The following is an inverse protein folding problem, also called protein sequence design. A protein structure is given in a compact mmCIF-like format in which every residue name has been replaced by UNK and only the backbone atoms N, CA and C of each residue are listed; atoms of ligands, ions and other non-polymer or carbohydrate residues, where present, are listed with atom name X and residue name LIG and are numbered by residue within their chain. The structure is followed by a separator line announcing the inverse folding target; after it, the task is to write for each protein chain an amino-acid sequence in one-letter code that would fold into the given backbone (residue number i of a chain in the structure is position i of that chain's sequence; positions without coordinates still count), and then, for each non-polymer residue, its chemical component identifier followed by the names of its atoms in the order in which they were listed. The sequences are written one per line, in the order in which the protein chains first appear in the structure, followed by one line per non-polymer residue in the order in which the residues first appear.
data_IF_543183523920
#
_entry.id   IF_543183523920
#
_cell.length_a   1.000
_cell.length_b   1.000
_cell.length_c   1.000
_cell.angle_alpha   90.00
_cell.angle_beta   90.00
_cell.angle_gamma   90.00
#
_symmetry.space_group_name_H-M   'P 1'
#
loop_
_entity.id
_entity.type
_entity.pdbx_description
1 polymer ?
#
# COMPACT_ATOMS: atom_id res chain seq x y z
N UNK A 1 1.73 -34.05 -17.79
CA UNK A 1 1.82 -33.10 -16.86
C UNK A 1 3.15 -33.46 -15.78
N UNK A 2 4.15 -32.48 -15.44
CA UNK A 2 4.53 -32.95 -14.58
C UNK A 2 4.45 -32.54 -13.32
N UNK A 3 5.21 -33.00 -11.85
CA UNK A 3 4.57 -32.56 -10.70
C UNK A 3 4.59 -31.24 -11.06
N UNK A 4 3.29 -30.53 -10.23
CA UNK A 4 3.03 -29.17 -10.06
C UNK A 4 1.79 -28.76 -10.02
N UNK A 5 1.78 -27.29 -9.93
CA UNK A 5 -0.19 -26.74 -9.70
C UNK A 5 0.07 -26.02 -10.99
N UNK A 6 -1.70 -26.50 -11.94
CA UNK A 6 -1.70 -25.93 -13.12
C UNK A 6 -3.40 -25.23 -12.73
N UNK A 7 -3.24 -24.08 -13.28
CA UNK A 7 -4.83 -23.56 -13.98
C UNK A 7 -5.22 -23.71 -15.27
N UNK A 8 -6.41 -24.12 -15.66
CA UNK A 8 -6.77 -24.07 -16.61
C UNK A 8 -7.93 -23.53 -17.17
N UNK A 9 -7.46 -22.23 -17.47
CA UNK A 9 -8.98 -21.08 -18.16
C UNK A 9 -9.32 -21.37 -19.44
N UNK A 10 -10.64 -21.89 -19.06
CA UNK A 10 -11.71 -22.08 -20.58
C UNK A 10 -12.24 -21.14 -20.73
N UNK A 11 -12.31 -21.00 -21.76
CA UNK A 11 -13.07 -19.75 -22.61
C UNK A 11 -13.57 -19.92 -24.40
N UNK A 12 -14.71 -19.28 -24.25
CA UNK A 12 -15.12 -19.57 -25.96
C UNK A 12 -14.10 -19.81 -27.38
N UNK A 13 -12.65 -19.49 -27.13
CA UNK A 13 -12.31 -19.40 -28.00
C UNK A 13 -11.33 -20.76 -27.73
N UNK A 14 -11.14 -21.14 -26.78
CA UNK A 14 -10.50 -22.32 -26.25
C UNK A 14 -9.61 -22.46 -24.80
N UNK A 15 -9.26 -23.37 -24.16
CA UNK A 15 -8.48 -23.70 -23.28
C UNK A 15 -6.87 -22.86 -23.54
N UNK A 16 -6.85 -22.38 -21.97
CA UNK A 16 -5.40 -21.72 -22.05
C UNK A 16 -4.57 -22.66 -20.76
N UNK A 17 -4.01 -23.97 -20.45
CA UNK A 17 -3.56 -24.09 -19.55
C UNK A 17 -1.84 -23.58 -19.27
N UNK A 18 -2.15 -22.68 -17.63
CA UNK A 18 -1.17 -22.47 -16.80
C UNK A 18 -0.34 -23.12 -16.06
N UNK A 19 1.18 -23.13 -15.86
CA UNK A 19 1.62 -23.80 -14.68
C UNK A 19 1.98 -22.67 -13.86
N UNK A 20 1.78 -22.74 -12.24
CA UNK A 20 1.61 -22.10 -10.75
C UNK A 20 2.96 -22.22 -10.15
N UNK A 21 3.74 -20.99 -9.67
CA UNK A 21 4.86 -20.82 -9.36
C UNK A 21 4.70 -21.37 -7.96
N UNK A 22 3.91 -22.21 -7.57
CA UNK A 22 3.45 -21.93 -6.15
C UNK A 22 4.76 -22.07 -5.09
N UNK A 23 5.92 -22.28 -5.21
CA UNK A 23 7.08 -22.68 -4.16
C UNK A 23 7.56 -21.62 -4.10
N UNK A 24 7.66 -20.56 -5.49
CA UNK A 24 8.10 -19.59 -5.59
C UNK A 24 7.53 -17.90 -4.71
N UNK A 25 6.00 -17.95 -5.19
CA UNK A 25 5.15 -17.01 -4.99
C UNK A 25 4.10 -17.68 -4.16
N UNK A 26 4.04 -18.66 -3.46
CA UNK A 26 3.20 -19.22 -2.57
C UNK A 26 1.70 -18.28 -1.97
N UNK A 27 2.23 -16.84 -1.39
CA UNK A 27 1.01 -16.32 -1.35
C UNK A 27 0.23 -15.89 -2.76
N UNK A 28 0.73 -15.40 -3.46
CA UNK A 28 -0.17 -15.22 -4.58
C UNK A 28 -0.79 -16.08 -5.48
N UNK A 29 0.13 -17.13 -5.39
CA UNK A 29 -0.47 -18.41 -6.21
C UNK A 29 -1.72 -18.80 -5.29
N UNK A 30 -1.76 -18.78 -3.81
CA UNK A 30 -2.35 -19.08 -2.68
C UNK A 30 -3.83 -18.09 -2.87
N UNK A 31 -3.85 -16.86 -3.35
CA UNK A 31 -5.14 -16.29 -3.73
C UNK A 31 -5.22 -16.66 -4.63
N UNK A 32 -4.82 -16.79 -5.42
CA UNK A 32 -5.36 -17.04 -6.98
C UNK A 32 -6.43 -18.18 -7.15
N UNK A 33 -5.66 -19.59 -6.59
CA UNK A 33 -6.43 -20.67 -6.92
C UNK A 33 -7.36 -20.68 -5.20
N UNK A 34 -7.04 -20.06 -4.56
CA UNK A 34 -8.67 -20.05 -3.36
C UNK A 34 -9.95 -18.80 -3.90
N UNK A 35 -9.53 -17.97 -4.54
CA UNK A 35 -10.73 -17.72 -5.17
C UNK A 35 -11.12 -17.93 -6.68
N UNK A 36 -10.06 -19.22 -7.18
CA UNK A 36 -10.81 -19.78 -8.20
C UNK A 36 -11.84 -21.06 -8.08
N UNK A 37 -11.39 -21.78 -6.70
CA UNK A 37 -11.92 -22.73 -6.31
C UNK A 37 -13.29 -22.11 -5.33
N UNK A 38 -13.58 -20.80 -5.08
CA UNK A 38 -14.29 -19.97 -4.44
C UNK A 38 -14.62 -20.28 -2.64
N UNK A 39 -13.33 -20.81 -2.06
CA UNK A 39 -12.48 -20.75 -0.90
C UNK A 39 -12.33 -19.38 -0.30
N UNK A 40 -11.73 -18.31 -1.12
CA UNK A 40 -11.57 -17.32 0.04
C UNK A 40 -12.89 -16.31 -0.21
N UNK A 41 -13.14 -15.84 1.23
CA UNK A 41 -13.84 -15.19 1.48
C UNK A 41 -13.52 -13.74 0.35
N UNK A 42 -14.55 -13.16 -0.32
CA UNK A 42 -14.43 -11.71 -1.05
C UNK A 42 -15.73 -11.25 -0.89
N UNK A 43 -15.87 -9.83 -1.20
CA UNK A 43 -16.53 -8.35 -1.76
C UNK A 43 -17.86 -8.98 -3.08
N UNK A 44 -17.13 -9.83 -3.65
CA UNK A 44 -17.33 -9.28 -4.79
C UNK A 44 -18.59 -10.93 -5.54
N UNK A 45 -18.10 -12.07 -4.42
CA UNK A 45 -19.29 -13.41 -4.62
C UNK A 45 -19.25 -14.23 -3.67
N UNK A 46 -20.31 -14.64 -3.03
CA UNK A 46 -20.30 -15.40 -1.74
C UNK A 46 -19.58 -16.90 -1.63
N UNK A 47 -19.16 -17.19 -0.82
CA UNK A 47 -18.06 -18.32 -0.67
C UNK A 47 -18.50 -19.60 -0.90
N UNK A 48 -17.93 -20.37 -1.48
CA UNK A 48 -17.97 -21.17 -1.97
C UNK A 48 -18.62 -21.36 -3.78
N UNK A 49 -18.57 -19.87 -4.39
CA UNK A 49 -18.66 -19.95 -5.50
C UNK A 49 -17.64 -19.68 -6.27
N UNK A 50 -16.65 -19.94 -7.11
CA UNK A 50 -15.92 -19.67 -8.23
C UNK A 50 -15.56 -18.08 -8.17
N UNK A 51 -14.57 -17.44 -8.14
CA UNK A 51 -14.65 -16.00 -8.01
C UNK A 51 -14.59 -15.70 -9.68
N UNK A 52 -13.91 -16.24 -10.44
CA UNK A 52 -13.57 -15.84 -11.78
C UNK A 52 -14.34 -16.13 -12.64
N UNK A 53 -15.30 -17.10 -12.49
CA UNK A 53 -16.34 -17.67 -13.64
C UNK A 53 -17.35 -16.46 -14.16
N UNK A 54 -17.45 -16.01 -15.03
CA UNK A 54 -18.03 -15.14 -15.91
C UNK A 54 -17.79 -13.67 -16.44
N UNK A 55 -16.42 -13.54 -15.64
CA UNK A 55 -15.59 -12.32 -15.46
C UNK A 55 -15.13 -12.13 -16.79
N UNK A 56 -14.63 -11.11 -17.51
CA UNK A 56 -14.29 -10.85 -18.98
C UNK A 56 -12.80 -10.26 -18.67
N UNK A 57 -12.07 -10.56 -19.80
CA UNK A 57 -11.13 -9.99 -20.23
C UNK A 57 -11.10 -8.56 -20.82
N UNK A 58 -11.22 -7.67 -19.74
CA UNK A 58 -11.86 -6.32 -19.85
C UNK A 58 -10.99 -5.42 -20.86
N UNK A 59 -9.64 -5.76 -20.97
CA UNK A 59 -8.26 -4.69 -21.30
C UNK A 59 -7.54 -6.03 -22.18
N UNK A 60 -7.41 -5.74 -23.73
CA UNK A 60 -6.89 -6.60 -24.35
C UNK A 60 -5.94 -5.40 -24.89
N UNK A 61 -4.65 -5.67 -24.97
CA UNK A 61 -3.48 -4.98 -25.66
C UNK A 61 -2.68 -5.94 -26.90
N UNK A 62 -3.29 -5.48 -28.60
CA UNK A 62 -2.47 -6.08 -29.44
C UNK A 62 -1.07 -6.36 -28.93
N UNK A 63 0.23 -7.38 -29.43
CA UNK A 63 1.58 -7.16 -29.24
C UNK A 63 1.86 -7.09 -27.58
N UNK A 64 0.97 -6.78 -26.63
CA UNK A 64 1.74 -6.78 -24.80
C UNK A 64 0.92 -7.95 -24.40
N UNK A 65 -0.83 -7.65 -24.01
CA UNK A 65 -1.20 -8.47 -22.92
C UNK A 65 -2.57 -9.03 -23.05
N UNK A 66 -3.62 -10.10 -22.41
CA UNK A 66 -4.49 -9.97 -22.15
C UNK A 66 -4.74 -9.63 -20.74
N UNK A 67 -5.70 -8.37 -20.03
CA UNK A 67 -5.86 -8.19 -18.49
C UNK A 67 -7.67 -8.67 -17.93
N UNK A 68 -7.84 -9.71 -17.22
CA UNK A 68 -8.75 -10.23 -16.48
C UNK A 68 -9.02 -9.91 -14.94
N UNK A 69 -9.89 -11.05 -14.46
CA UNK A 69 -10.42 -10.79 -13.02
C UNK A 69 -10.99 -9.79 -12.14
N UNK A 70 -11.44 -8.76 -13.23
CA UNK A 70 -12.08 -7.55 -12.56
C UNK A 70 -13.51 -7.94 -12.41
N UNK A 71 -14.28 -8.14 -10.96
CA UNK A 71 -15.60 -8.60 -10.57
C UNK A 71 -16.32 -7.35 -11.71
N UNK A 72 -15.91 -6.16 -11.62
CA UNK A 72 -16.67 -5.28 -12.83
C UNK A 72 -16.70 -5.16 -13.99
N UNK A 73 -15.49 -5.68 -14.49
CA UNK A 73 -15.26 -5.73 -15.86
C UNK A 73 -14.83 -4.53 -15.94
N UNK A 74 -14.76 -3.09 -15.34
CA UNK A 74 -14.24 -2.08 -15.27
C UNK A 74 -12.76 -1.85 -15.74
N UNK A 75 -11.64 -2.73 -14.72
CA UNK A 75 -10.71 -2.60 -14.87
C UNK A 75 -10.05 -1.94 -13.30
N UNK A 76 -11.84 -1.39 -12.60
CA UNK A 76 -11.11 -0.65 -10.57
C UNK A 76 -11.35 -1.69 -9.80
N UNK A 77 -12.48 -3.04 -10.42
CA UNK A 77 -13.11 -3.69 -9.43
C UNK A 77 -12.07 -4.98 -8.85
N UNK A 78 -12.02 -5.20 -7.52
CA UNK A 78 -11.62 -5.90 -6.37
C UNK A 78 -11.65 -6.99 -5.60
N UNK A 79 -11.22 -7.58 -5.19
CA UNK A 79 -12.12 -8.72 -4.26
C UNK A 79 -12.47 -8.24 -3.06
N UNK A 80 -11.84 -7.21 -2.42
CA UNK A 80 -12.59 -6.25 -1.52
C UNK A 80 -11.11 -5.98 -0.39
N UNK A 81 -10.19 -6.65 -1.01
CA UNK A 81 -8.41 -6.16 -0.38
C UNK A 81 -7.35 -6.45 -1.07
N UNK A 82 -6.31 -5.71 -0.55
CA UNK A 82 -5.29 -5.70 -1.14
C UNK A 82 -4.26 -6.43 -0.53
N UNK A 83 -3.11 -7.28 -1.17
CA UNK A 83 -2.11 -7.54 -0.46
C UNK A 83 -0.73 -7.03 -1.10
N UNK A 84 0.63 -7.61 -0.49
CA UNK A 84 1.83 -7.14 -0.73
C UNK A 84 2.09 -7.98 -2.27
N UNK A 85 3.22 -7.24 -3.23
CA UNK A 85 3.92 -8.07 -3.98
C UNK A 85 4.65 -9.12 -3.59
N UNK A 86 5.43 -10.03 -4.29
CA UNK A 86 5.93 -11.28 -4.32
C UNK A 86 6.98 -11.69 -5.32
N UNK A 87 7.81 -10.74 -5.35
CA UNK A 87 9.17 -10.54 -6.39
C UNK A 87 9.98 -12.05 -6.08
N UNK A 88 9.88 -12.76 -7.25
CA UNK A 88 11.29 -13.89 -7.23
C UNK A 88 12.89 -13.42 -8.24
N UNK A 89 13.60 -13.33 -7.90
CA UNK A 89 14.93 -13.35 -9.21
C UNK A 89 15.08 -14.10 -10.42
N UNK A 90 14.25 -14.99 -10.48
CA UNK A 90 13.76 -16.31 -11.59
C UNK A 90 12.66 -15.73 -12.16
N UNK A 91 11.64 -14.96 -11.48
CA UNK A 91 10.19 -15.11 -12.03
C UNK A 91 10.79 -13.40 -13.25
N UNK A 92 10.70 -13.47 -14.30
CA UNK A 92 11.05 -12.90 -15.02
C UNK A 92 9.50 -12.38 -16.37
N UNK A 93 9.71 -11.18 -17.25
CA UNK A 93 8.81 -11.04 -18.36
C UNK A 93 9.78 -11.18 -19.68
N UNK A 94 10.23 -12.41 -19.56
CA UNK A 94 11.31 -12.59 -20.65
C UNK A 94 10.84 -13.05 -21.89
N UNK A 95 9.66 -13.71 -21.75
CA UNK A 95 9.04 -14.26 -22.87
C UNK A 95 7.51 -14.15 -22.92
N UNK A 96 6.73 -14.43 -23.65
CA UNK A 96 5.18 -15.05 -23.77
C UNK A 96 4.27 -15.65 -22.94
N UNK A 97 3.44 -15.09 -22.18
CA UNK A 97 2.61 -16.39 -21.64
C UNK A 97 3.09 -15.96 -20.51
N UNK A 98 3.30 -15.02 -19.60
CA UNK A 98 3.80 -14.58 -18.15
C UNK A 98 2.53 -13.97 -18.08
N UNK A 99 2.45 -15.19 -16.64
CA UNK A 99 0.54 -14.61 -15.69
C UNK A 99 1.46 -13.63 -14.74
N UNK A 100 1.00 -12.99 -14.82
CA UNK A 100 1.53 -11.41 -13.39
C UNK A 100 -0.07 -10.98 -12.86
N UNK A 101 0.33 -10.59 -11.73
CA UNK A 101 -0.71 -9.72 -11.07
C UNK A 101 -0.92 -8.39 -11.29
N UNK A 102 -2.02 -8.12 -11.47
CA UNK A 102 -2.26 -6.54 -12.11
C UNK A 102 -2.21 -5.86 -10.77
N UNK A 103 -1.84 -4.46 -10.93
CA UNK A 103 -1.66 -3.43 -9.53
C UNK A 103 -1.54 -2.48 -9.54
N UNK A 104 -2.25 -1.29 -8.71
CA UNK A 104 -2.01 -0.01 -9.15
C UNK A 104 -0.36 0.98 -8.46
N UNK A 105 0.45 0.38 -8.41
CA UNK A 105 1.74 0.39 -7.72
C UNK A 105 1.91 -0.63 -6.08
N UNK A 106 3.16 -0.50 -5.49
CA UNK A 106 3.19 -1.46 -4.89
C UNK A 106 2.47 -1.87 -3.58
N UNK A 107 2.03 -3.29 -3.59
CA UNK A 107 1.27 -3.94 -2.26
C UNK A 107 -0.27 -3.34 -2.65
N UNK A 108 -0.47 -3.51 -4.02
CA UNK A 108 -2.00 -2.95 -4.19
C UNK A 108 -2.45 -4.02 -5.11
N UNK A 109 -1.78 -5.42 -5.24
CA UNK A 109 -2.51 -6.98 -5.83
C UNK A 109 -3.55 -7.83 -5.20
N UNK A 110 -4.12 -8.22 -6.43
CA UNK A 110 -5.74 -7.93 -5.76
C UNK A 110 -5.99 -9.80 -6.76
N UNK A 111 -7.55 -9.40 -7.55
CA UNK A 111 -7.92 -10.58 -7.90
C UNK A 111 -7.59 -10.80 -9.67
N UNK A 112 -7.13 -9.02 -10.31
CA UNK A 112 -6.66 -8.88 -11.26
C UNK A 112 -5.06 -9.57 -11.65
N UNK A 113 -4.99 -10.02 -12.89
CA UNK A 113 -4.20 -11.06 -13.84
C UNK A 113 -3.70 -10.39 -15.02
N UNK A 114 -3.05 -10.43 -15.79
CA UNK A 114 -2.54 -10.79 -16.75
C UNK A 114 -1.92 -11.16 -17.91
N UNK A 115 -1.95 -11.79 -18.51
CA UNK A 115 -1.19 -12.91 -19.68
C UNK A 115 -0.42 -12.36 -20.25
N UNK A 116 0.88 -12.38 -20.87
CA UNK A 116 1.71 -11.54 -22.14
C UNK A 116 1.44 -12.10 -23.10
N UNK A 117 1.85 -11.40 -24.17
CA UNK A 117 1.99 -11.93 -25.44
C UNK A 117 3.30 -12.20 -26.12
N UNK A 118 4.42 -11.45 -25.39
CA UNK A 118 5.42 -11.18 -25.43
C UNK A 118 6.55 -10.68 -24.45
N UNK A 119 7.92 -10.81 -24.73
CA UNK A 119 8.73 -10.45 -23.66
C UNK A 119 8.21 -9.09 -23.47
N UNK A 120 8.41 -8.73 -21.78
CA UNK A 120 7.89 -7.38 -21.60
C UNK A 120 8.77 -7.15 -20.00
N UNK A 121 9.99 -7.11 -20.23
CA UNK A 121 10.91 -6.68 -19.15
C UNK A 121 11.09 -5.20 -18.03
N UNK A 122 10.16 -4.77 -18.62
CA UNK A 122 9.97 -2.58 -18.25
C UNK A 122 8.57 -3.07 -17.11
N UNK A 123 8.42 -4.38 -16.50
CA UNK A 123 6.94 -4.65 -15.80
C UNK A 123 7.93 -5.62 -14.83
N UNK A 124 9.23 -6.18 -15.00
CA UNK A 124 10.19 -6.62 -13.80
C UNK A 124 10.13 -5.73 -12.30
N UNK A 125 9.90 -6.71 -11.28
CA UNK A 125 9.75 -6.26 -9.83
C UNK A 125 8.92 -4.93 -9.88
N UNK A 126 7.76 -5.03 -10.61
CA UNK A 126 6.94 -4.43 -10.90
C UNK A 126 5.48 -4.86 -10.55
N UNK A 127 5.33 -5.85 -11.05
CA UNK A 127 4.38 -6.93 -11.13
C UNK A 127 4.28 -8.17 -10.79
N UNK A 128 4.12 -8.81 -9.73
CA UNK A 128 3.78 -10.41 -9.39
C UNK A 128 3.86 -11.50 -10.49
N UNK A 129 5.11 -12.06 -10.78
CA UNK A 129 5.08 -12.96 -12.03
C UNK A 129 4.58 -14.06 -11.52
N UNK A 130 3.46 -15.43 -11.58
CA UNK A 130 3.17 -16.23 -10.70
C UNK A 130 2.36 -17.60 -11.32
N UNK A 131 3.30 -17.74 -12.41
CA UNK A 131 3.04 -18.76 -13.44
C UNK A 131 3.13 -17.94 -14.84
N UNK A 132 2.95 -19.63 -15.74
CA UNK A 132 3.21 -19.35 -17.26
C UNK A 132 2.38 -20.21 -17.71
N UNK A 133 2.05 -19.69 -19.43
CA UNK A 133 1.38 -20.59 -20.25
C UNK A 133 2.03 -21.18 -20.83
N UNK A 134 1.91 -23.03 -21.11
CA UNK A 134 2.10 -24.10 -21.18
C UNK A 134 1.64 -24.78 -22.58
N UNK A 135 0.38 -24.09 -22.79
CA UNK A 135 -0.55 -24.74 -23.72
C UNK A 135 -1.16 -23.83 -24.16
N UNK A 136 -1.80 -23.33 -25.49
CA UNK A 136 -2.85 -22.50 -25.53
C UNK A 136 -2.62 -21.35 -25.37
N UNK A 137 -1.05 -20.67 -26.00
CA UNK A 137 -0.75 -19.37 -25.92
C UNK A 137 -1.34 -18.99 -27.76
N UNK A 138 -1.86 -19.29 -28.56
CA UNK A 138 -2.45 -18.95 -29.58
C UNK A 138 -3.60 -18.43 -29.22
N UNK A 139 -4.39 -19.49 -28.01
CA UNK A 139 -5.75 -18.92 -27.71
C UNK A 139 -5.91 -17.75 -27.08
N UNK A 140 -4.68 -16.98 -26.06
CA UNK A 140 -4.29 -15.87 -25.52
C UNK A 140 -4.27 -15.01 -26.46
N UNK A 141 -3.68 -15.46 -27.59
CA UNK A 141 -3.48 -13.77 -28.95
C UNK A 141 -4.57 -13.99 -29.26
N UNK A 142 -5.68 -15.41 -29.49
CA UNK A 142 -6.95 -15.04 -30.34
C UNK A 142 -7.90 -14.16 -29.19
N UNK A 143 -7.60 -13.92 -27.72
CA UNK A 143 -8.46 -13.10 -26.85
C UNK A 143 -8.89 -12.03 -27.60
N UNK A 144 -9.93 -11.45 -27.38
CA UNK A 144 -10.53 -10.37 -27.70
C UNK A 144 -11.08 -9.39 -26.43
N UNK A 145 -10.98 -8.12 -26.59
CA UNK A 145 -11.76 -7.05 -24.74
C UNK A 145 -13.14 -7.73 -25.40
N UNK A 146 -13.19 -7.89 -24.07
CA UNK A 146 -14.97 -8.53 -23.66
C UNK A 146 -15.31 -10.01 -23.48
N UNK A 147 -14.31 -11.06 -24.00
CA UNK A 147 -14.21 -12.48 -23.72
C UNK A 147 -13.96 -12.84 -22.26
N UNK A 148 -14.74 -13.68 -22.13
CA UNK A 148 -15.25 -14.58 -20.90
C UNK A 148 -14.44 -15.86 -20.18
N UNK A 149 -13.80 -15.15 -19.19
CA UNK A 149 -13.63 -16.71 -18.86
C UNK A 149 -14.31 -17.37 -18.40
N UNK A 150 -14.92 -18.54 -18.93
CA UNK A 150 -15.78 -19.59 -18.52
C UNK A 150 -15.94 -20.16 -17.25
N UNK A 151 -14.39 -20.79 -17.14
CA UNK A 151 -14.29 -21.17 -15.86
C UNK A 151 -13.04 -21.35 -15.91
N UNK A 152 -12.14 -21.24 -14.10
CA UNK A 152 -10.64 -21.67 -13.82
C UNK A 152 -10.64 -23.30 -13.56
N UNK A 153 -10.13 -24.04 -13.71
CA UNK A 153 -9.98 -25.15 -12.84
C UNK A 153 -8.54 -25.54 -12.59
N UNK A 154 -8.50 -25.49 -11.39
CA UNK A 154 -6.91 -25.89 -10.49
C UNK A 154 -6.72 -27.68 -10.68
N UNK A 155 -5.24 -27.86 -11.68
CA UNK A 155 -4.97 -29.30 -11.15
C UNK A 155 -3.77 -29.26 -10.45
N UNK A 156 -4.04 -30.36 -10.14
CA UNK A 156 -2.88 -30.79 -8.83
C UNK A 156 -2.49 -32.05 -9.17
N UNK A 157 -0.75 -32.08 -9.58
CA UNK A 157 -0.07 -33.04 -9.81
C UNK A 157 0.68 -33.37 -9.15
N UNK A 158 0.93 -34.58 -8.14
CA UNK A 158 2.12 -35.04 -7.16
C UNK A 158 2.04 -34.38 -6.11
N UNK A 159 2.56 -35.36 -5.00
CA UNK A 159 2.80 -34.69 -3.45
C UNK A 159 2.39 -32.98 -3.53
N UNK A 160 3.63 -32.20 -3.87
CA UNK A 160 3.39 -30.93 -3.19
C UNK A 160 2.68 -29.92 -3.49
N UNK A 161 2.14 -30.52 -4.75
CA UNK A 161 0.68 -29.50 -5.02
C UNK A 161 -0.43 -30.28 -4.64
N UNK A 162 -0.59 -31.34 -4.43
CA UNK A 162 -1.42 -31.74 -3.70
C UNK A 162 -2.04 -31.50 -2.03
N UNK A 163 -0.67 -31.06 -1.39
CA UNK A 163 -0.66 -30.63 -0.17
C UNK A 163 -0.75 -29.67 -0.23
N UNK A 164 -0.77 -28.86 -1.52
CA UNK A 164 -0.66 -27.38 -1.40
C UNK A 164 -1.73 -26.70 -0.80
N UNK A 165 -2.16 -25.84 0.30
CA UNK A 165 -3.36 -25.40 1.10
C UNK A 165 -3.16 -23.69 0.48
N UNK A 166 -4.03 -23.37 -0.53
CA UNK A 166 -3.71 -22.19 -0.87
C UNK A 166 -4.76 -21.18 -0.28
N UNK A 167 -4.92 -21.58 0.98
CA UNK A 167 -6.11 -20.44 1.67
C UNK A 167 -4.57 -20.13 2.88
N UNK A 168 -3.98 -21.00 3.59
CA UNK A 168 -3.15 -21.02 4.28
C UNK A 168 -1.71 -20.56 4.21
N UNK A 169 -1.53 -20.76 2.55
CA UNK A 169 -0.27 -19.79 1.96
C UNK A 169 -0.62 -18.51 2.16
N UNK A 170 -2.10 -18.17 1.56
CA UNK A 170 -2.56 -16.48 1.41
C UNK A 170 -2.31 -16.25 3.10
N UNK A 171 -2.87 -16.88 3.92
CA UNK A 171 -2.89 -15.87 4.98
C UNK A 171 -1.47 -16.02 5.90
N UNK A 172 -0.49 -16.94 5.50
CA UNK A 172 0.81 -17.10 6.07
C UNK A 172 1.57 -15.98 5.44
N UNK A 173 1.42 -15.60 4.33
CA UNK A 173 1.48 -14.53 3.63
C UNK A 173 0.96 -12.85 4.35
N UNK A 174 0.05 -12.78 4.22
CA UNK A 174 -0.82 -11.58 4.94
C UNK A 174 -0.67 -11.64 6.73
N UNK A 175 -0.13 -12.70 7.25
CA UNK A 175 0.43 -12.59 8.39
C UNK A 175 1.67 -12.31 8.78
N UNK A 176 2.65 -11.91 7.44
CA UNK A 176 3.98 -11.62 7.78
C UNK A 176 4.08 -10.10 7.82
N UNK A 177 2.78 -9.97 6.68
CA UNK A 177 2.74 -8.50 6.47
C UNK A 177 2.14 -7.63 7.21
N UNK A 178 1.39 -8.16 8.40
CA UNK A 178 1.19 -7.37 9.36
C UNK A 178 1.66 -7.79 10.64
N UNK A 179 2.41 -8.60 10.73
CA UNK A 179 3.71 -8.87 11.31
C UNK A 179 4.76 -7.46 11.37
N UNK A 180 5.36 -7.23 9.80
CA UNK A 180 6.41 -6.40 9.46
C UNK A 180 5.86 -5.01 9.72
N UNK A 181 4.39 -4.59 9.42
CA UNK A 181 3.76 -3.34 9.50
C UNK A 181 3.51 -3.13 11.24
N UNK A 182 3.35 -4.07 11.78
CA UNK A 182 3.34 -4.15 13.31
C UNK A 182 4.78 -3.63 14.69
N UNK A 183 5.83 -4.25 13.80
CA UNK A 183 7.10 -4.07 14.01
C UNK A 183 8.09 -2.47 13.61
N UNK A 184 7.39 -2.12 12.32
CA UNK A 184 7.49 -0.87 11.94
C UNK A 184 6.90 0.13 12.59
N UNK A 185 5.64 0.05 13.07
CA UNK A 185 4.70 1.22 13.90
C UNK A 185 5.10 1.08 15.29
N UNK A 186 5.60 0.01 15.80
CA UNK A 186 6.27 -0.05 17.26
C UNK A 186 7.77 0.55 17.13
N UNK A 187 8.59 0.10 16.34
CA UNK A 187 9.46 0.64 15.96
C UNK A 187 9.96 2.40 15.94
N UNK A 188 8.82 2.89 15.10
CA UNK A 188 8.23 4.25 15.34
C UNK A 188 8.29 5.23 16.36
N UNK A 189 6.90 4.30 17.24
CA UNK A 189 6.65 4.76 18.34
C UNK A 189 7.41 4.51 18.96
N UNK A 190 8.35 3.73 19.26
CA UNK A 190 9.74 3.59 20.55
C UNK A 190 10.66 4.67 20.10
N UNK A 191 10.99 5.34 18.37
CA UNK A 191 12.16 6.32 18.22
C UNK A 191 11.32 7.81 18.83
N UNK A 192 9.80 7.76 18.41
CA UNK A 192 8.90 9.00 19.19
C UNK A 192 9.28 8.96 20.95
N UNK A 193 9.40 7.59 21.03
CA UNK A 193 8.96 8.03 23.14
C UNK A 193 10.93 8.31 23.08
N UNK A 194 11.32 7.82 22.53
CA UNK A 194 13.27 8.31 22.90
C UNK A 194 13.37 9.97 23.14
N UNK A 195 12.87 10.07 21.96
CA UNK A 195 13.12 12.12 22.20
C UNK A 195 11.81 13.26 22.50
N UNK A 196 10.97 11.86 23.16
CA UNK A 196 10.15 12.76 23.97
C UNK A 196 9.86 12.19 25.26
N UNK A 197 10.91 11.76 26.05
CA UNK A 197 10.71 11.38 27.05
C UNK A 197 10.09 12.91 28.40
N UNK A 198 9.12 12.09 29.16
CA UNK A 198 8.35 13.26 29.54
C UNK A 198 7.38 14.60 29.25
N UNK A 199 7.14 14.08 27.86
CA UNK A 199 6.06 14.86 27.32
C UNK A 199 4.82 14.50 27.63
N UNK A 200 3.76 15.47 27.44
CA UNK A 200 2.59 15.24 27.39
C UNK A 200 2.08 14.29 26.17
N UNK A 201 1.17 13.46 25.61
CA UNK A 201 0.92 13.17 24.89
C UNK A 201 -0.61 12.93 24.46
N UNK A 202 -0.96 13.75 23.76
CA UNK A 202 -2.66 13.90 22.90
C UNK A 202 -3.22 12.50 22.49
N UNK A 203 -4.49 12.70 22.28
CA UNK A 203 -5.37 11.59 21.99
C UNK A 203 -4.98 11.17 20.22
N UNK A 204 -4.53 11.66 19.80
CA UNK A 204 -3.88 11.96 18.19
C UNK A 204 -2.53 11.49 18.04
N UNK A 205 -1.71 11.13 19.30
CA UNK A 205 -0.54 11.10 19.15
C UNK A 205 0.51 12.38 19.38
N UNK A 206 -0.13 13.20 19.25
CA UNK A 206 1.04 14.59 19.30
C UNK A 206 1.34 14.41 20.49
N UNK A 207 2.90 15.03 21.01
CA UNK A 207 3.34 15.00 21.80
C UNK A 207 4.13 16.19 22.35
N UNK A 208 4.26 16.60 23.52
CA UNK A 208 4.69 18.28 23.52
C UNK A 208 5.23 18.73 24.77
N UNK A 209 5.85 19.90 25.03
CA UNK A 209 6.15 20.10 26.27
C UNK A 209 6.72 21.56 26.50
N UNK A 210 5.91 21.89 27.66
CA UNK A 210 6.12 23.57 27.37
C UNK A 210 7.41 23.54 28.24
N UNK A 211 8.38 24.26 27.51
CA UNK A 211 9.75 24.77 28.21
C UNK A 211 9.55 26.17 28.97
N UNK A 212 8.95 27.16 28.41
CA UNK A 212 8.61 28.31 29.24
C UNK A 212 6.72 28.66 28.81
N UNK A 213 6.47 28.88 30.25
CA UNK A 213 5.20 29.52 30.92
C UNK A 213 4.91 30.72 30.29
N UNK A 214 3.77 31.18 29.87
CA UNK A 214 3.74 32.62 28.97
C UNK A 214 2.30 32.92 29.88
N UNK A 215 1.78 34.65 30.08
CA UNK A 215 0.56 34.60 30.68
C UNK A 215 -0.13 35.38 29.77
N UNK A 216 0.29 35.64 28.67
CA UNK A 216 -1.01 36.09 27.54
C UNK A 216 -2.02 35.31 27.14
N UNK A 217 -3.04 35.63 26.44
CA UNK A 217 -4.18 35.01 25.73
C UNK A 217 -4.11 33.71 25.11
N UNK A 218 -5.11 32.89 25.38
CA UNK A 218 -4.93 31.79 24.75
C UNK A 218 -5.06 31.31 23.43
N UNK A 219 -4.57 30.57 22.98
CA UNK A 219 -4.30 30.66 21.42
C UNK A 219 -5.86 29.68 21.25
N UNK A 220 -6.78 29.96 20.12
CA UNK A 220 -8.14 29.43 20.12
C UNK A 220 -8.45 29.32 18.61
N UNK A 221 -8.98 28.22 18.29
CA UNK A 221 -9.30 27.91 16.58
C UNK A 221 -10.11 29.26 16.23
N UNK A 222 -9.71 29.43 14.95
CA UNK A 222 -10.16 30.17 14.36
C UNK A 222 -9.37 31.69 14.59
N UNK A 223 -9.02 31.76 15.56
CA UNK A 223 -8.07 33.10 16.32
C UNK A 223 -6.51 32.94 14.67
N UNK A 224 -6.33 33.88 14.58
CA UNK A 224 -4.95 34.64 13.98
C UNK A 224 -3.58 34.57 14.92
N UNK A 225 -2.91 34.16 14.65
CA UNK A 225 -1.89 33.87 15.75
C UNK A 225 -0.09 33.81 14.86
N UNK A 226 0.50 34.50 15.75
CA UNK A 226 2.13 34.39 14.99
C UNK A 226 2.56 33.71 16.02
N UNK A 227 4.02 32.92 14.94
CA UNK A 227 4.50 31.81 15.95
C UNK A 227 6.10 31.76 15.21
N UNK A 228 6.64 31.58 16.54
CA UNK A 228 8.21 31.88 15.90
C UNK A 228 8.29 30.27 15.93
N UNK A 229 9.03 29.31 15.11
CA UNK A 229 9.68 27.59 15.01
C UNK A 229 10.97 27.62 14.62
N UNK A 230 11.68 26.75 15.13
CA UNK A 230 12.46 25.70 14.34
C UNK A 230 11.64 24.24 14.40
N UNK A 231 11.80 24.11 13.04
CA UNK A 231 11.66 22.49 12.74
C UNK A 231 12.45 21.64 12.12
N UNK A 232 13.08 20.14 12.86
CA UNK A 232 14.18 19.86 12.60
C UNK A 232 13.47 18.11 12.35
N UNK A 233 14.19 17.17 11.82
CA UNK A 233 14.40 16.14 11.53
C UNK A 233 14.63 14.94 13.09
N UNK A 234 14.23 13.76 13.63
CA UNK A 234 14.67 13.28 14.84
C UNK A 234 16.13 12.82 14.39
N UNK A 235 16.77 13.35 14.06
CA UNK A 235 18.93 12.72 13.76
C UNK A 235 18.86 14.53 13.75
N UNK A 236 18.30 15.47 13.85
CA UNK A 236 18.63 16.88 14.17
C UNK A 236 18.96 17.54 13.12
N UNK A 237 18.44 16.97 12.26
CA UNK A 237 18.74 18.14 10.70
C UNK A 237 17.52 18.76 10.70
N UNK A 238 17.86 20.26 11.21
CA UNK A 238 16.61 21.35 11.04
C UNK A 238 16.82 21.79 9.28
N UNK A 239 15.47 21.64 9.26
CA UNK A 239 15.17 21.64 7.65
C UNK A 239 14.07 23.25 7.36
N UNK A 240 14.12 24.06 8.63
CA UNK A 240 13.16 25.47 8.42
C UNK A 240 13.40 26.14 9.93
N UNK A 241 13.75 27.03 9.75
CA UNK A 241 13.59 28.02 11.38
C UNK A 241 13.30 29.50 10.97
N UNK A 242 11.87 30.29 11.63
CA UNK A 242 12.08 31.40 11.38
C UNK A 242 13.01 32.61 12.22
N UNK A 243 13.37 31.85 13.13
CA UNK A 243 14.62 32.28 14.09
C UNK A 243 15.59 33.20 13.23
N UNK A 244 16.43 32.74 12.12
CA UNK A 244 16.85 32.59 11.17
C UNK A 244 16.96 34.21 10.28
N UNK A 245 15.54 34.02 9.83
CA UNK A 245 14.89 35.11 9.38
C UNK A 245 14.10 36.73 10.81
N UNK A 246 14.33 35.88 11.66
CA UNK A 246 13.81 36.87 12.67
C UNK A 246 12.45 37.68 12.19
N UNK A 247 11.63 36.18 11.45
CA UNK A 247 9.90 36.84 11.31
C UNK A 247 9.05 35.76 11.25
N UNK A 248 8.32 35.72 12.42
CA UNK A 248 7.23 34.79 12.66
C UNK A 248 6.60 34.65 11.61
N UNK A 249 6.11 33.37 11.56
CA UNK A 249 4.83 33.11 10.81
C UNK A 249 3.20 33.35 10.75
N UNK A 250 2.70 33.92 11.14
CA UNK A 250 0.83 34.19 10.79
C UNK A 250 0.31 33.54 10.26
N UNK A 251 -0.78 32.53 10.88
CA UNK A 251 -2.00 32.14 10.00
C UNK A 251 -3.15 31.91 11.15
N UNK A 252 -4.22 31.59 10.50
CA UNK A 252 -5.42 31.19 10.91
C UNK A 252 -5.38 29.77 11.91
N UNK A 253 -5.30 29.87 12.73
CA UNK A 253 -5.14 28.43 13.60
C UNK A 253 -6.90 27.54 13.73
N UNK A 254 -6.28 26.22 13.33
CA UNK A 254 -7.41 25.06 13.17
C UNK A 254 -7.97 24.71 11.96
N UNK A 255 -8.12 25.65 11.06
CA UNK A 255 -8.73 25.64 9.68
C UNK A 255 -7.66 24.78 8.91
N UNK A 256 -6.67 24.32 9.01
CA UNK A 256 -6.00 23.40 8.05
C UNK A 256 -4.78 24.26 7.04
N UNK A 257 -4.16 25.30 7.80
CA UNK A 257 -3.85 26.48 6.68
C UNK A 257 -1.99 25.61 7.30
N UNK A 258 -1.73 24.85 7.81
CA UNK A 258 -0.57 24.27 8.40
C UNK A 258 -0.72 22.73 8.27
N UNK A 259 0.21 22.30 9.38
CA UNK A 259 -0.27 20.58 8.99
C UNK A 259 -0.50 20.49 10.42
N UNK A 260 -1.48 19.55 10.89
CA UNK A 260 -2.71 19.20 11.87
C UNK A 260 -1.95 18.74 13.19
N UNK A 261 -0.73 18.85 13.11
CA UNK A 261 0.02 18.41 14.41
C UNK A 261 0.14 19.89 15.10
N UNK A 262 0.46 21.22 14.15
CA UNK A 262 0.78 22.70 14.54
C UNK A 262 -0.84 23.26 14.79
N UNK A 263 -1.73 22.82 13.78
CA UNK A 263 -2.85 23.18 14.33
C UNK A 263 -3.70 22.67 15.82
N UNK A 264 -2.87 21.55 15.89
CA UNK A 264 -3.49 21.50 17.28
C UNK A 264 -2.60 21.54 18.18
N UNK A 265 -1.06 21.26 18.17
CA UNK A 265 -0.73 21.84 19.40
C UNK A 265 -0.24 23.41 19.59
N UNK A 266 -0.72 24.52 18.63
CA UNK A 266 -0.82 25.37 18.82
C UNK A 266 -1.64 26.22 19.57
N UNK A 267 -3.18 25.32 19.65
CA UNK A 267 -4.00 25.56 20.62
C UNK A 267 -4.16 25.00 21.98
N UNK A 268 -2.74 24.12 22.11
CA UNK A 268 -2.55 24.30 23.72
C UNK A 268 -1.34 25.37 24.08
N UNK A 269 -1.28 26.61 23.77
CA UNK A 269 -0.31 27.58 24.06
C UNK A 269 -1.01 28.19 24.63
N UNK A 270 -0.28 29.45 24.97
CA UNK A 270 -1.21 31.13 25.81
C UNK A 270 0.23 31.38 25.05
N UNK A 271 -0.02 32.97 25.03
CA UNK A 271 1.13 33.84 24.14
C UNK A 271 2.24 34.27 25.38
N UNK A 272 3.11 33.91 24.73
CA UNK A 272 4.80 33.67 25.52
C UNK A 272 4.78 32.65 25.79
N UNK A 273 4.21 31.38 25.59
CA UNK A 273 4.39 30.02 25.76
C UNK A 273 5.45 29.71 24.82
N UNK A 274 6.91 28.86 25.22
CA UNK A 274 7.77 28.08 24.57
C UNK A 274 7.61 27.02 24.61
N UNK A 275 7.37 26.14 23.35
CA UNK A 275 7.28 24.34 23.62
C UNK A 275 7.70 23.61 22.52
N UNK A 276 8.24 22.73 22.64
CA UNK A 276 8.32 21.41 21.90
C UNK A 276 7.47 20.55 21.72
N UNK A 277 7.54 20.65 19.71
CA UNK A 277 6.76 19.28 19.65
C UNK A 277 6.76 18.00 18.83
N UNK A 278 7.08 17.26 19.48
CA UNK A 278 7.03 15.65 18.51
C UNK A 278 5.58 15.14 17.97
N UNK A 279 5.61 15.77 16.42
CA UNK A 279 4.65 15.37 15.87
C UNK A 279 5.17 14.23 14.92
N UNK A 280 4.22 13.07 14.82
CA UNK A 280 3.83 11.89 14.46
C UNK A 280 3.79 11.99 12.71
N UNK A 281 4.28 11.06 11.69
CA UNK A 281 4.29 11.70 10.58
C UNK A 281 2.85 11.79 9.74
N UNK A 282 1.70 11.41 10.33
CA UNK A 282 0.38 10.84 10.42
C UNK A 282 -0.22 12.47 10.59
N UNK A 283 0.63 13.35 11.53
CA UNK A 283 0.28 14.85 11.87
C UNK A 283 1.10 15.74 11.23
N UNK A 284 1.84 15.24 10.32
CA UNK A 284 2.91 16.21 9.60
C UNK A 284 2.60 16.34 8.34
N UNK A 285 3.43 15.38 7.49
CA UNK A 285 3.26 15.39 5.80
C UNK A 285 3.09 13.94 5.76
N UNK A 286 3.51 13.10 6.53
CA UNK A 286 2.85 11.25 6.04
C UNK A 286 3.43 10.48 4.90
N UNK A 287 2.75 9.70 4.39
CA UNK A 287 3.93 9.09 2.92
C UNK A 287 4.49 10.11 1.94
N UNK A 288 4.31 11.03 1.74
CA UNK A 288 4.61 12.33 0.78
C UNK A 288 5.58 13.12 1.00
N UNK A 289 6.11 13.07 2.35
CA UNK A 289 6.83 14.01 2.98
C UNK A 289 7.10 15.56 2.29
N UNK A 290 7.85 16.18 2.22
CA UNK A 290 7.61 18.21 1.73
C UNK A 290 9.00 18.28 1.45
N UNK A 291 8.86 19.33 0.16
CA UNK A 291 10.17 20.15 0.08
C UNK A 291 11.70 19.48 -0.48
N UNK A 292 11.62 18.42 -0.79
CA UNK A 292 12.74 17.36 -1.10
C UNK A 292 13.83 17.25 0.63
N UNK A 293 13.18 18.06 1.72
CA UNK A 293 14.06 18.04 2.41
C UNK A 293 13.32 16.90 4.00
N UNK A 294 12.05 17.21 3.93
CA UNK A 294 11.24 16.14 4.20
C UNK A 294 11.23 15.00 4.16
N UNK A 295 11.67 13.58 4.19
CA UNK A 295 11.30 12.16 3.59
C UNK A 295 9.68 11.46 3.99
N UNK A 296 9.26 11.03 3.18
CA UNK A 296 8.22 9.96 3.59
C UNK A 296 8.38 9.59 4.99
N UNK A 297 6.97 9.78 5.64
CA UNK A 297 6.57 9.20 6.72
C UNK A 297 7.36 9.69 7.99
N UNK A 298 8.46 10.97 7.35
CA UNK A 298 9.28 11.25 8.73
C UNK A 298 8.52 12.03 9.90
N UNK A 299 8.61 11.33 11.28
CA UNK A 299 8.64 12.42 12.30
C UNK A 299 9.28 13.65 12.47
N UNK A 300 8.39 14.78 12.88
CA UNK A 300 9.23 16.14 13.23
C UNK A 300 9.13 16.46 14.30
N UNK A 301 10.45 17.20 14.96
CA UNK A 301 10.42 18.02 16.11
C UNK A 301 9.92 19.36 15.64
N UNK A 302 9.08 20.16 16.61
CA UNK A 302 9.28 21.42 16.33
C UNK A 302 9.48 22.16 17.83
N UNK A 303 10.44 23.15 18.55
CA UNK A 303 10.37 24.34 19.15
C UNK A 303 9.51 25.49 18.35
N UNK A 304 8.72 26.04 19.12
CA UNK A 304 7.87 27.01 18.68
C UNK A 304 7.56 27.96 19.61
N UNK A 305 7.19 28.96 19.67
CA UNK A 305 6.93 30.19 20.55
C UNK A 305 6.08 31.12 19.97
N UNK A 306 4.85 31.38 20.66
CA UNK A 306 3.59 31.97 20.41
C UNK A 306 4.17 33.04 20.95
N UNK A 307 4.00 34.11 19.97
CA UNK A 307 4.28 35.33 20.23
C UNK A 307 3.01 36.16 20.32
N UNK A 308 1.61 35.83 19.71
CA UNK A 308 0.67 36.80 19.76
C UNK A 308 -0.86 36.11 19.00
N UNK A 309 -1.99 36.43 19.83
CA UNK A 309 -2.93 35.96 19.04
C UNK A 309 -3.76 36.97 18.89
N UNK A 310 -4.06 37.19 18.00
CA UNK A 310 -5.01 38.11 17.13
C UNK A 310 -6.62 38.25 17.84
#
# INVERSE_FOLDING_TARGET
MNNGLYAKINTSKGAILLTLEFKKTPGTVGNFVALAEGNLENSARPQGKPYYDGLTFHRVISDFMIQGGCPLGTGTGSPGYQFDDEFHPELKHDKSGILSMANAGPGTNGSQFFITHGPTPWLDNKHTVFGYVIEGQDIVDAVEQGDKIDSIEIIRVGDDAEKFNAIEAFRTFEGSREKRQAAEKKAREEALEKVSNGFDKTPSGLRYKILKKGTGKKAAKGAMVSVHYEGQLLDGMVFDSSYKRNQPIDFTLGIGQVISGWDEGIQLLQVGDKARFVIPSDLAYGSRGAGGVIPPDAPLIFDVELMNVK
#
